data_IF_114069798276
#
_entry.id   IF_114069798276
#
_cell.length_a   1.000
_cell.length_b   1.000
_cell.length_c   1.000
_cell.angle_alpha   90.00
_cell.angle_beta   90.00
_cell.angle_gamma   90.00
#
_symmetry.space_group_name_H-M   'P 1'
#
loop_
_entity.id
_entity.type
_entity.pdbx_description
1 polymer ?
#
# COMPACT_ATOMS: atom_id res chain seq x y z
N UNK A 1 27.04 18.77 -43.01
CA UNK A 1 27.21 17.60 -43.35
C UNK A 1 26.41 16.86 -42.09
N UNK A 2 25.71 16.14 -42.10
CA UNK A 2 24.43 15.46 -41.32
C UNK A 2 24.78 15.91 -39.73
N UNK A 3 23.42 16.44 -39.28
CA UNK A 3 22.02 16.12 -39.14
C UNK A 3 21.64 15.24 -38.13
N UNK A 4 20.74 15.36 -37.34
CA UNK A 4 19.77 14.57 -36.26
C UNK A 4 20.53 14.47 -34.63
N UNK A 5 19.35 15.34 -34.07
CA UNK A 5 18.14 14.73 -33.80
C UNK A 5 17.76 13.91 -32.85
N UNK A 6 17.80 13.86 -31.65
CA UNK A 6 16.87 13.20 -31.02
C UNK A 6 16.80 13.53 -29.28
N UNK A 7 16.08 14.54 -29.41
CA UNK A 7 14.97 14.89 -28.69
C UNK A 7 14.66 13.77 -27.37
N UNK A 8 15.11 14.32 -26.58
CA UNK A 8 14.75 13.37 -24.71
C UNK A 8 13.02 13.55 -24.90
N UNK A 9 12.21 12.86 -25.64
CA UNK A 9 11.08 12.34 -25.94
C UNK A 9 11.18 11.69 -24.12
N UNK A 10 10.10 12.22 -23.32
CA UNK A 10 10.02 11.64 -22.50
C UNK A 10 8.72 10.75 -22.83
N UNK A 11 8.90 9.73 -21.95
CA UNK A 11 7.87 8.85 -22.67
C UNK A 11 6.55 8.86 -22.08
N UNK A 12 5.83 9.71 -22.90
CA UNK A 12 4.29 10.03 -22.51
C UNK A 12 4.27 8.75 -21.93
N UNK A 13 3.32 8.52 -20.69
CA UNK A 13 2.64 7.39 -20.60
C UNK A 13 1.78 7.82 -21.20
N UNK A 14 1.19 6.82 -22.14
CA UNK A 14 0.19 6.59 -22.92
C UNK A 14 -0.87 6.21 -21.75
N UNK A 15 -1.91 6.87 -21.05
CA UNK A 15 -2.60 7.05 -20.43
C UNK A 15 -3.46 5.82 -21.08
N UNK A 16 -3.61 4.63 -20.34
CA UNK A 16 -4.21 3.45 -20.96
C UNK A 16 -5.48 3.46 -20.09
N UNK A 17 -6.81 3.29 -21.17
CA UNK A 17 -8.20 3.39 -20.38
C UNK A 17 -9.04 2.50 -20.48
N UNK A 18 -9.18 2.26 -19.13
CA UNK A 18 -10.53 1.24 -18.71
C UNK A 18 -11.91 1.66 -18.97
N UNK A 19 -12.22 0.87 -19.98
CA UNK A 19 -13.99 1.24 -20.34
C UNK A 19 -14.83 0.44 -19.47
N UNK A 20 -15.74 1.46 -19.48
CA UNK A 20 -17.07 1.20 -18.24
C UNK A 20 -17.97 0.50 -18.71
N UNK A 21 -18.68 -0.52 -18.02
CA UNK A 21 -19.51 -1.60 -18.79
C UNK A 21 -20.42 -0.80 -18.74
N UNK A 22 -20.88 0.30 -17.85
CA UNK A 22 -21.95 1.57 -17.68
C UNK A 22 -21.06 2.74 -17.95
N UNK A 23 -21.58 3.31 -18.95
CA UNK A 23 -21.03 5.15 -19.14
C UNK A 23 -22.33 5.79 -18.12
N UNK A 24 -21.18 6.96 -17.46
CA UNK A 24 -21.68 7.80 -16.84
C UNK A 24 -21.94 9.48 -17.46
N UNK A 25 -22.82 9.69 -18.01
CA UNK A 25 -23.14 10.31 -18.28
C UNK A 25 -22.28 10.38 -20.03
N UNK A 26 -21.68 11.37 -20.24
CA UNK A 26 -20.98 11.41 -21.91
C UNK A 26 -19.48 10.54 -21.55
N UNK A 27 -19.00 10.16 -20.08
CA UNK A 27 -17.47 9.46 -19.94
C UNK A 27 -18.05 7.71 -20.26
N UNK A 28 -17.33 6.94 -21.30
CA UNK A 28 -17.07 5.49 -21.45
C UNK A 28 -16.36 5.03 -20.95
N UNK A 29 -15.35 5.84 -20.89
CA UNK A 29 -13.58 5.01 -20.27
C UNK A 29 -13.39 6.19 -18.88
N UNK A 30 -12.34 5.59 -18.48
CA UNK A 30 -11.63 6.24 -17.35
C UNK A 30 -10.08 5.96 -17.41
N UNK A 31 -9.46 6.96 -17.08
CA UNK A 31 -7.72 6.85 -17.05
C UNK A 31 -7.64 5.40 -15.89
N UNK A 32 -7.00 4.84 -16.19
CA UNK A 32 -6.13 2.79 -15.92
C UNK A 32 -5.56 3.67 -14.30
N UNK A 33 -4.74 5.00 -14.23
CA UNK A 33 -4.32 4.82 -13.20
C UNK A 33 -5.21 5.36 -12.01
N UNK A 34 -5.62 4.75 -11.31
CA UNK A 34 -6.07 4.52 -9.95
C UNK A 34 -7.87 4.35 -10.53
N UNK A 35 -8.39 3.19 -11.10
CA UNK A 35 -9.62 2.90 -11.97
C UNK A 35 -10.96 3.05 -10.78
N UNK A 36 -10.81 2.96 -9.91
CA UNK A 36 -11.79 3.07 -8.75
C UNK A 36 -12.42 4.95 -8.19
N UNK A 37 -11.09 5.40 -8.24
CA UNK A 37 -10.54 6.42 -7.74
C UNK A 37 -11.45 7.65 -9.24
N UNK A 38 -11.04 7.34 -10.10
CA UNK A 38 -11.46 8.06 -11.27
C UNK A 38 -13.14 7.74 -11.51
N UNK A 39 -13.25 6.49 -11.56
CA UNK A 39 -14.61 6.09 -11.28
C UNK A 39 -15.48 6.99 -10.01
N UNK A 40 -15.23 7.15 -9.48
CA UNK A 40 -16.20 7.50 -8.04
C UNK A 40 -16.29 9.38 -8.58
N UNK A 41 -14.89 9.97 -9.07
CA UNK A 41 -14.61 10.96 -9.08
C UNK A 41 -15.85 11.61 -10.33
N UNK A 42 -15.80 10.90 -11.03
CA UNK A 42 -17.09 10.67 -12.30
C UNK A 42 -18.12 10.52 -12.02
N UNK A 43 -18.54 9.79 -10.99
CA UNK A 43 -19.84 9.77 -10.21
C UNK A 43 -20.36 10.79 -9.77
N UNK A 44 -19.43 11.75 -8.92
CA UNK A 44 -19.73 12.43 -8.21
C UNK A 44 -19.79 14.17 -8.93
N UNK A 45 -18.94 14.11 -9.62
CA UNK A 45 -19.35 15.44 -10.80
C UNK A 45 -20.35 14.90 -11.32
N UNK A 46 -21.13 14.14 -12.02
CA UNK A 46 -22.62 13.91 -12.37
C UNK A 46 -23.74 13.94 -11.97
N UNK A 47 -23.42 13.64 -10.27
CA UNK A 47 -24.52 13.59 -9.41
C UNK A 47 -24.96 15.10 -9.42
N UNK A 48 -23.27 16.02 -8.88
CA UNK A 48 -23.82 17.55 -8.57
C UNK A 48 -24.55 18.26 -9.93
N UNK A 49 -23.42 17.98 -11.13
CA UNK A 49 -24.24 18.32 -12.06
C UNK A 49 -25.98 18.07 -12.29
N UNK A 50 -25.94 16.87 -11.82
CA UNK A 50 -27.83 16.52 -11.99
C UNK A 50 -28.36 17.38 -10.91
N UNK A 51 -28.20 17.63 -9.52
CA UNK A 51 -28.61 18.22 -8.75
C UNK A 51 -28.83 19.65 -8.92
N UNK A 52 -27.99 20.64 -9.62
CA UNK A 52 -27.92 21.55 -10.39
C UNK A 52 -29.17 21.86 -11.05
N UNK A 53 -29.17 21.20 -12.47
CA UNK A 53 -30.16 21.15 -13.34
C UNK A 53 -31.43 20.99 -12.54
N UNK A 54 -31.38 20.07 -11.77
CA UNK A 54 -32.93 19.65 -11.34
C UNK A 54 -33.24 20.97 -10.47
N UNK A 55 -32.75 21.44 -9.47
CA UNK A 55 -32.16 22.78 -8.65
C UNK A 55 -33.59 24.00 -9.88
N UNK A 56 -32.36 24.03 -10.62
CA UNK A 56 -32.78 24.97 -11.65
C UNK A 56 -34.63 24.91 -12.34
N UNK A 57 -34.43 23.92 -12.63
CA UNK A 57 -35.55 23.37 -13.32
C UNK A 57 -36.85 23.74 -12.03
N UNK A 58 -36.84 23.00 -11.03
CA UNK A 58 -37.36 23.15 -9.96
C UNK A 58 -37.91 25.07 -9.48
N UNK A 59 -36.62 25.72 -10.00
CA UNK A 59 -36.83 27.57 -9.19
C UNK A 59 -37.81 28.06 -10.75
N UNK A 60 -37.72 27.63 -12.19
CA UNK A 60 -38.30 28.03 -12.89
C UNK A 60 -40.06 27.62 -12.90
N UNK A 61 -40.01 26.42 -12.58
CA UNK A 61 -41.57 26.19 -12.51
C UNK A 61 -42.34 26.44 -11.27
N UNK A 62 -41.63 26.74 -10.37
CA UNK A 62 -42.12 27.66 -9.21
C UNK A 62 -41.64 28.86 -9.20
N UNK A 63 -41.10 29.64 -10.46
CA UNK A 63 -41.17 30.95 -10.76
C UNK A 63 -42.33 31.67 -11.62
N UNK A 64 -42.20 30.52 -12.70
CA UNK A 64 -43.80 30.83 -13.58
C UNK A 64 -44.80 30.22 -12.50
N UNK A 65 -45.23 29.29 -11.40
CA UNK A 65 -46.00 29.60 -10.86
C UNK A 65 -46.30 30.35 -10.00
N UNK A 66 -45.55 31.18 -9.69
CA UNK A 66 -45.72 32.58 -8.71
C UNK A 66 -46.31 33.47 -9.93
N UNK A 67 -45.57 33.47 -10.87
CA UNK A 67 -46.16 34.81 -12.21
C UNK A 67 -47.35 34.40 -12.43
N UNK A 68 -48.16 33.57 -12.56
CA UNK A 68 -49.49 32.96 -12.94
C UNK A 68 -50.54 33.25 -11.87
N UNK A 69 -50.03 33.63 -10.85
CA UNK A 69 -50.61 33.02 -9.23
C UNK A 69 -52.39 34.15 -9.25
N UNK A 70 -51.75 35.36 -10.20
CA UNK A 70 -53.05 36.02 -10.06
C UNK A 70 -53.73 36.64 -8.34
N UNK A 71 -52.70 36.57 -7.33
CA UNK A 71 -53.05 36.91 -6.29
C UNK A 71 -53.87 35.51 -5.25
N UNK A 72 -53.80 34.74 -5.53
CA UNK A 72 -53.96 33.40 -5.25
C UNK A 72 -53.01 33.11 -4.18
N UNK A 73 -53.39 33.12 -2.86
CA UNK A 73 -52.45 33.12 -1.76
C UNK A 73 -51.96 31.70 -1.26
N UNK A 74 -52.71 30.72 -2.05
CA UNK A 74 -52.07 29.38 -1.60
C UNK A 74 -51.14 28.99 -2.66
N UNK A 75 -51.60 29.29 -3.79
CA UNK A 75 -50.82 29.02 -4.99
C UNK A 75 -49.31 30.17 -5.04
N UNK A 76 -48.98 31.49 -4.43
CA UNK A 76 -48.29 31.89 -3.94
C UNK A 76 -47.28 31.11 -2.67
N UNK A 77 -47.64 30.78 -2.25
CA UNK A 77 -47.55 30.33 -0.88
C UNK A 77 -46.63 29.01 -1.30
N UNK A 78 -47.42 27.68 -1.54
CA UNK A 78 -46.66 26.60 -2.37
C UNK A 78 -45.83 27.66 -3.30
N UNK A 79 -45.58 27.89 -4.33
CA UNK A 79 -44.86 28.40 -5.27
C UNK A 79 -43.30 28.72 -4.77
N UNK A 80 -43.76 30.01 -3.39
CA UNK A 80 -42.54 29.93 -2.85
C UNK A 80 -41.72 28.71 -1.94
N UNK A 81 -42.42 28.07 -1.17
CA UNK A 81 -42.55 26.94 -0.55
C UNK A 81 -41.29 25.86 -1.82
N UNK A 82 -42.11 25.74 -2.85
CA UNK A 82 -40.60 25.17 -4.17
C UNK A 82 -39.83 25.60 -4.30
N UNK A 83 -39.58 26.83 -4.43
CA UNK A 83 -38.80 27.95 -4.63
C UNK A 83 -37.63 28.14 -3.13
N UNK A 84 -38.20 27.88 -1.85
CA UNK A 84 -37.23 27.41 -0.53
C UNK A 84 -36.58 26.49 -0.65
N UNK A 85 -37.25 25.32 -1.25
CA UNK A 85 -37.37 24.05 -0.60
C UNK A 85 -35.79 23.41 -1.95
N UNK A 86 -36.28 24.12 -3.01
CA UNK A 86 -35.09 24.54 -4.46
C UNK A 86 -33.76 24.71 -3.67
N UNK A 87 -34.00 26.02 -3.51
CA UNK A 87 -32.84 27.19 -2.86
C UNK A 87 -32.29 26.15 -1.59
N UNK A 88 -32.45 25.64 -0.47
CA UNK A 88 -32.24 25.09 0.62
C UNK A 88 -31.55 23.79 0.39
N UNK A 89 -32.36 22.95 -1.03
CA UNK A 89 -31.15 21.59 -1.42
C UNK A 89 -30.11 22.23 -2.03
N UNK A 90 -30.33 23.24 -3.19
CA UNK A 90 -28.50 23.91 -3.05
C UNK A 90 -27.86 24.26 -2.57
N UNK A 91 -28.50 25.33 -1.36
CA UNK A 91 -27.62 25.23 -0.80
C UNK A 91 -27.29 24.30 -0.01
N UNK A 92 -27.29 23.40 0.39
CA UNK A 92 -27.14 21.74 1.20
C UNK A 92 -26.37 21.40 0.58
N UNK A 93 -26.39 21.04 -0.77
CA UNK A 93 -25.54 20.53 -1.60
C UNK A 93 -23.89 21.72 -1.82
N UNK A 94 -24.22 23.14 -1.99
CA UNK A 94 -23.01 23.79 -2.18
C UNK A 94 -22.64 24.25 -0.77
N UNK A 95 -23.20 24.27 0.55
CA UNK A 95 -22.43 23.98 1.62
C UNK A 95 -22.10 22.76 1.87
N UNK A 96 -22.15 21.26 2.21
CA UNK A 96 -21.68 20.74 1.98
C UNK A 96 -20.11 20.42 1.19
N UNK A 97 -20.36 21.12 0.35
CA UNK A 97 -19.08 21.12 -0.42
C UNK A 97 -18.09 22.12 -0.21
N UNK A 98 -18.62 23.51 0.71
CA UNK A 98 -18.10 24.40 1.23
C UNK A 98 -16.97 23.85 2.62
N UNK A 99 -18.25 23.01 3.47
CA UNK A 99 -17.68 22.74 4.51
C UNK A 99 -16.55 21.34 4.43
N UNK A 100 -17.04 20.62 3.59
CA UNK A 100 -15.92 19.62 2.89
C UNK A 100 -14.51 20.37 2.98
N UNK A 101 -14.80 21.05 1.57
CA UNK A 101 -13.51 22.24 1.37
C UNK A 101 -12.68 23.01 2.35
N UNK A 102 -13.49 23.39 3.32
CA UNK A 102 -12.40 24.29 4.23
C UNK A 102 -12.05 23.88 5.52
N UNK A 103 -12.60 22.01 6.02
CA UNK A 103 -12.64 21.21 6.70
C UNK A 103 -10.83 20.44 5.68
N UNK A 104 -11.52 20.35 4.90
CA UNK A 104 -10.32 19.71 4.02
C UNK A 104 -10.27 19.87 2.63
N UNK A 105 -9.48 20.10 1.64
CA UNK A 105 -9.60 20.26 0.17
C UNK A 105 -9.65 19.12 -0.60
N UNK A 106 -9.22 18.15 0.52
CA UNK A 106 -8.58 16.69 -0.51
C UNK A 106 -10.17 15.93 -0.26
N UNK A 107 -11.39 16.06 0.59
CA UNK A 107 -12.47 15.62 0.61
C UNK A 107 -13.30 15.72 -0.68
N UNK A 108 -12.78 16.59 -1.41
CA UNK A 108 -13.53 17.02 -2.83
C UNK A 108 -12.96 17.37 -3.98
N UNK A 109 -11.30 17.41 -3.66
CA UNK A 109 -10.72 17.23 -4.71
C UNK A 109 -9.69 15.76 -4.89
N UNK A 110 -10.54 14.79 -5.22
CA UNK A 110 -10.27 13.82 -5.86
C UNK A 110 -9.56 13.42 -6.59
N UNK A 111 -9.12 14.28 -7.57
CA UNK A 111 -7.89 13.90 -8.08
C UNK A 111 -6.77 14.33 -7.17
N UNK A 112 -6.32 14.69 -6.42
CA UNK A 112 -5.18 14.39 -5.08
C UNK A 112 -5.99 13.66 -3.90
N UNK A 113 -6.54 12.55 -4.03
CA UNK A 113 -6.70 11.22 -3.44
C UNK A 113 -5.35 10.64 -3.43
N UNK A 114 -4.11 10.70 -3.58
CA UNK A 114 -3.11 9.57 -3.28
C UNK A 114 -3.70 9.42 -2.43
N UNK A 115 -4.14 7.85 -2.92
CA UNK A 115 -4.04 6.81 -1.72
C UNK A 115 -2.51 6.45 -1.42
N UNK A 116 -2.40 7.46 0.18
CA UNK A 116 -1.62 6.77 0.49
C UNK A 116 -1.59 5.30 0.62
N UNK A 117 -0.37 4.89 -0.35
CA UNK A 117 -0.18 3.32 -0.54
C UNK A 117 -0.05 2.99 0.81
N UNK A 118 -1.30 2.62 1.55
CA UNK A 118 -1.27 2.26 3.30
C UNK A 118 -0.54 2.74 4.12
N UNK A 119 0.25 3.42 4.34
CA UNK A 119 1.99 3.63 4.82
C UNK A 119 1.24 3.55 6.28
N UNK A 120 1.16 2.27 6.81
CA UNK A 120 1.58 2.37 8.41
C UNK A 120 2.22 3.02 8.90
N UNK A 121 2.61 4.69 9.93
CA UNK A 121 3.16 5.74 9.88
C UNK A 121 4.32 4.85 10.87
N UNK A 122 5.44 5.14 10.24
CA UNK A 122 6.31 4.98 11.08
C UNK A 122 6.04 5.40 12.04
N UNK A 123 5.71 4.57 13.34
CA UNK A 123 5.43 4.49 14.50
C UNK A 123 6.59 5.75 15.11
N UNK A 124 5.68 7.21 15.50
CA UNK A 124 6.26 7.84 16.36
C UNK A 124 5.22 8.14 17.08
N UNK A 125 5.59 7.62 18.60
CA UNK A 125 4.91 7.32 19.53
C UNK A 125 3.23 8.55 20.08
N UNK A 126 2.48 7.76 19.62
CA UNK A 126 1.79 7.99 21.71
C UNK A 126 1.21 7.02 22.49
N UNK A 127 2.49 7.24 23.38
CA UNK A 127 2.07 6.56 24.93
C UNK A 127 1.24 5.50 25.04
N UNK A 128 1.32 4.30 25.03
CA UNK A 128 0.88 3.39 26.41
C UNK A 128 0.07 2.54 25.75
N UNK A 129 0.56 1.31 25.94
CA UNK A 129 0.16 0.22 26.33
C UNK A 129 -0.90 -1.15 25.49
N UNK A 130 0.00 -2.11 24.78
CA UNK A 130 1.25 -3.21 24.85
C UNK A 130 0.94 -3.87 24.68
N UNK A 131 2.14 -4.97 24.17
CA UNK A 131 3.75 -5.39 24.32
C UNK A 131 3.87 -6.20 22.79
N UNK A 132 5.31 -6.88 22.40
CA UNK A 132 6.39 -5.82 22.44
C UNK A 132 7.38 -6.29 21.33
N UNK A 133 7.63 -5.53 20.49
CA UNK A 133 8.77 -5.57 20.11
C UNK A 133 9.36 -3.89 19.80
N UNK A 134 10.92 -3.83 20.57
CA UNK A 134 11.68 -2.26 20.74
C UNK A 134 11.25 -1.54 19.23
N UNK A 135 11.25 -0.73 20.17
CA UNK A 135 11.11 0.61 19.48
C UNK A 135 12.08 1.01 19.19
N UNK A 136 13.24 0.74 18.59
CA UNK A 136 15.10 0.80 18.47
C UNK A 136 15.22 1.87 18.02
N UNK A 137 15.25 3.28 18.17
CA UNK A 137 15.95 4.67 17.91
C UNK A 137 15.62 5.08 16.86
N UNK A 138 15.10 6.17 16.76
CA UNK A 138 14.69 7.65 15.86
C UNK A 138 16.44 8.22 15.73
N UNK A 139 17.48 7.68 15.92
CA UNK A 139 18.40 8.53 16.18
C UNK A 139 19.44 7.21 14.62
N UNK A 140 20.91 8.26 14.44
CA UNK A 140 21.22 8.09 13.51
C UNK A 140 22.28 6.95 13.64
N UNK A 141 21.73 5.86 13.44
CA UNK A 141 22.79 4.46 13.32
C UNK A 141 23.28 4.71 12.31
N UNK A 142 24.72 4.88 12.85
CA UNK A 142 25.62 4.40 11.72
C UNK A 142 25.74 3.46 11.59
N UNK A 143 26.09 3.02 10.01
CA UNK A 143 26.51 1.47 9.86
C UNK A 143 27.41 1.81 9.04
N UNK A 144 28.32 2.61 8.91
CA UNK A 144 29.40 3.21 7.85
C UNK A 144 30.77 2.05 8.57
N UNK A 145 30.57 1.41 9.91
CA UNK A 145 31.54 0.08 10.43
C UNK A 145 30.79 -1.19 9.59
N UNK A 146 29.98 -1.31 9.68
CA UNK A 146 29.18 -3.01 9.27
C UNK A 146 30.24 -3.24 8.11
N UNK A 147 30.35 -4.48 8.85
CA UNK A 147 31.46 -5.25 8.25
C UNK A 147 30.40 -6.78 7.43
N UNK A 148 29.35 -6.86 7.52
CA UNK A 148 28.63 -7.87 6.92
C UNK A 148 28.68 -8.35 5.59
N UNK A 149 29.36 -9.34 5.09
CA UNK A 149 29.18 -10.03 3.37
C UNK A 149 27.94 -9.47 2.79
N UNK A 150 27.06 -9.75 3.39
CA UNK A 150 25.60 -9.41 2.80
C UNK A 150 24.96 -8.49 2.75
N UNK A 151 25.49 -7.01 3.50
CA UNK A 151 26.02 -5.72 3.31
C UNK A 151 26.59 -4.96 2.05
N UNK A 152 28.00 -5.81 1.93
CA UNK A 152 28.98 -5.58 0.98
C UNK A 152 28.86 -5.85 -0.67
N UNK A 153 27.80 -6.63 -0.28
CA UNK A 153 26.57 -8.02 -1.82
C UNK A 153 26.17 -6.14 -2.32
N UNK A 154 25.35 -5.89 -1.10
CA UNK A 154 24.31 -4.75 -1.79
C UNK A 154 25.12 -3.50 -1.97
N UNK A 155 26.14 -3.23 -1.71
CA UNK A 155 26.91 -2.22 -1.82
C UNK A 155 27.63 -2.47 -3.53
N UNK A 156 27.74 -3.74 -3.34
CA UNK A 156 27.97 -3.56 -5.34
C UNK A 156 27.15 -4.16 -6.11
N UNK A 157 25.87 -4.68 -5.73
CA UNK A 157 24.65 -5.07 -6.59
C UNK A 157 24.21 -3.61 -6.72
N UNK A 158 23.95 -2.80 -6.12
CA UNK A 158 22.99 -1.82 -5.90
C UNK A 158 23.97 -0.14 -5.84
N UNK A 159 24.19 0.41 -7.07
CA UNK A 159 25.32 1.39 -7.66
C UNK A 159 24.63 2.99 -6.84
N UNK A 160 23.99 2.99 -6.69
CA UNK A 160 22.47 3.57 -6.51
C UNK A 160 22.45 3.50 -4.55
N UNK A 161 22.53 2.38 -3.75
CA UNK A 161 21.96 2.30 -2.48
C UNK A 161 23.05 2.70 -1.88
N UNK A 162 22.49 3.95 -0.87
CA UNK A 162 23.56 4.29 0.32
C UNK A 162 22.99 3.64 1.46
N UNK A 163 23.65 3.23 2.27
CA UNK A 163 23.58 2.48 4.05
C UNK A 163 24.35 3.04 4.71
N UNK A 164 25.20 3.97 4.85
CA UNK A 164 25.91 4.22 5.97
C UNK A 164 24.87 5.13 6.95
N UNK A 165 23.63 4.68 6.82
CA UNK A 165 22.88 5.79 8.25
C UNK A 165 21.55 4.80 7.52
N UNK A 166 20.01 5.12 9.00
CA UNK A 166 18.98 4.76 8.56
C UNK A 166 18.29 5.61 7.04
N UNK A 167 18.86 6.65 7.64
CA UNK A 167 18.12 7.95 6.67
C UNK A 167 18.78 7.88 5.30
N UNK A 168 19.95 7.14 4.96
CA UNK A 168 20.21 6.77 3.47
C UNK A 168 19.93 5.55 3.16
N UNK A 169 19.46 4.70 3.40
CA UNK A 169 19.00 3.65 3.35
C UNK A 169 17.20 3.85 2.80
N UNK A 170 16.80 4.39 3.69
CA UNK A 170 15.13 4.73 3.55
C UNK A 170 14.77 5.90 2.57
N UNK A 171 16.42 6.83 2.06
CA UNK A 171 15.59 7.91 1.06
C UNK A 171 16.31 6.65 -0.15
N UNK A 172 17.59 5.80 -0.50
CA UNK A 172 17.67 5.19 -1.35
C UNK A 172 16.88 4.57 -1.86
N UNK A 173 16.00 3.70 -0.84
CA UNK A 173 15.46 2.55 -1.22
C UNK A 173 13.89 2.89 -1.44
N UNK A 174 13.38 4.26 -1.32
CA UNK A 174 12.23 4.77 -1.28
C UNK A 174 11.41 4.45 -3.28
N UNK A 175 12.48 4.71 -4.13
CA UNK A 175 11.83 4.47 -5.31
C UNK A 175 12.04 3.11 -5.98
N UNK A 176 13.01 2.30 -5.00
CA UNK A 176 13.61 0.95 -5.48
C UNK A 176 11.83 -0.35 -4.72
N UNK A 177 10.62 0.19 -3.88
CA UNK A 177 10.46 -0.48 -2.82
C UNK A 177 8.96 -0.28 -3.74
N UNK A 178 8.00 -1.31 -3.62
CA UNK A 178 6.64 -2.22 -4.82
C UNK A 178 5.41 -2.40 -3.58
N UNK A 179 4.58 -1.92 -3.98
CA UNK A 179 3.64 -2.88 -2.97
C UNK A 179 2.87 -4.09 -3.74
N UNK A 180 3.54 -5.17 -3.31
CA UNK A 180 2.69 -6.46 -3.98
C UNK A 180 1.28 -6.90 -2.99
N UNK A 181 0.69 -7.03 -3.65
CA UNK A 181 -0.71 -8.37 -3.28
C UNK A 181 -1.05 -9.33 -3.45
N UNK A 182 -0.63 -9.98 -2.76
CA UNK A 182 -0.84 -11.95 -2.77
C UNK A 182 -1.33 -12.24 -1.84
N UNK A 183 -2.00 -13.73 -2.66
CA UNK A 183 -2.81 -14.46 -1.78
C UNK A 183 -2.19 -15.27 -0.75
N UNK A 184 -3.05 -15.10 0.73
CA UNK A 184 -2.50 -15.81 1.86
C UNK A 184 -2.89 -17.26 2.26
N UNK A 185 -2.79 -17.86 1.18
CA UNK A 185 -3.06 -19.52 1.06
C UNK A 185 -4.22 -20.02 1.66
N UNK A 186 -4.84 -18.63 1.72
CA UNK A 186 -6.54 -19.11 1.90
C UNK A 186 -7.68 -18.48 1.22
N UNK A 187 -7.34 -17.80 0.18
CA UNK A 187 -8.01 -17.49 -0.94
C UNK A 187 -7.65 -15.61 -0.28
N UNK A 188 -7.85 -15.17 1.11
CA UNK A 188 -7.65 -13.85 0.87
C UNK A 188 -6.30 -13.08 0.66
N UNK A 189 -6.38 -12.02 0.89
CA UNK A 189 -4.87 -11.17 0.07
C UNK A 189 -4.46 -10.33 1.73
N UNK A 190 -2.79 -10.48 1.21
CA UNK A 190 -2.01 -9.97 2.28
C UNK A 190 -0.98 -8.54 1.53
N UNK A 191 -0.61 -7.80 1.87
CA UNK A 191 0.14 -6.63 1.47
C UNK A 191 1.34 -6.85 1.92
N UNK A 192 2.30 -6.72 0.85
CA UNK A 192 3.59 -6.96 0.93
C UNK A 192 4.61 -5.53 0.26
N UNK A 193 5.67 -5.08 1.12
CA UNK A 193 6.70 -4.08 0.60
C UNK A 193 7.52 -5.07 0.49
N UNK A 194 8.27 -4.64 -0.77
CA UNK A 194 9.30 -5.71 -1.24
C UNK A 194 10.12 -4.69 -2.24
N UNK A 195 11.82 -5.09 -1.92
CA UNK A 195 12.26 -4.95 -3.79
C UNK A 195 11.51 -5.00 -5.23
N UNK A 196 12.13 -4.23 -5.92
CA UNK A 196 11.18 -4.53 -7.14
C UNK A 196 12.02 -5.78 -7.69
N UNK A 197 13.44 -6.16 -7.71
CA UNK A 197 14.22 -7.16 -7.53
C UNK A 197 13.91 -8.75 -7.27
N UNK A 198 12.72 -8.46 -6.12
CA UNK A 198 12.54 -9.92 -5.61
C UNK A 198 10.66 -10.00 -5.83
N UNK A 199 10.23 -9.03 -6.19
CA UNK A 199 8.96 -9.48 -6.75
C UNK A 199 8.00 -10.61 -7.58
N UNK A 200 8.92 -10.84 -8.31
CA UNK A 200 9.06 -12.21 -9.18
C UNK A 200 8.75 -13.33 -8.25
N UNK A 201 9.91 -13.73 -7.67
CA UNK A 201 10.21 -14.73 -6.93
C UNK A 201 9.13 -14.99 -5.47
N UNK A 202 9.03 -13.39 -4.86
CA UNK A 202 8.02 -13.60 -3.73
C UNK A 202 6.35 -13.49 -4.36
N UNK A 203 6.25 -12.89 -5.61
CA UNK A 203 4.66 -13.80 -6.03
C UNK A 203 4.86 -14.97 -6.18
N UNK A 204 5.50 -15.95 -6.94
CA UNK A 204 5.78 -16.95 -7.28
C UNK A 204 5.53 -18.01 -6.01
N UNK A 205 6.29 -17.50 -4.77
CA UNK A 205 6.15 -18.32 -3.70
C UNK A 205 5.15 -18.36 -3.24
N UNK A 206 4.12 -17.56 -3.10
CA UNK A 206 2.87 -17.15 -3.00
C UNK A 206 1.48 -17.65 -3.28
N UNK A 207 1.98 -17.55 -4.55
CA UNK A 207 0.67 -18.39 -5.66
C UNK A 207 1.47 -19.78 -5.48
N UNK A 208 2.79 -20.29 -5.36
CA UNK A 208 2.37 -21.69 -5.10
C UNK A 208 1.94 -22.06 -3.69
N UNK A 209 1.87 -21.26 -2.53
CA UNK A 209 1.60 -21.75 -1.12
C UNK A 209 -0.11 -21.53 -1.45
N UNK A 210 -0.52 -20.69 -2.23
CA UNK A 210 -1.93 -20.89 -2.55
C UNK A 210 -2.24 -22.12 -3.12
N UNK A 211 -1.85 -22.66 -4.29
CA UNK A 211 -2.34 -23.91 -5.27
C UNK A 211 -2.26 -24.64 -4.24
N UNK A 212 -1.21 -25.04 -3.35
CA UNK A 212 -0.80 -26.30 -2.57
C UNK A 212 -1.73 -26.16 -1.74
N UNK A 213 -1.77 -25.14 -1.00
CA UNK A 213 -3.38 -25.21 0.20
C UNK A 213 -4.77 -25.84 -0.58
N UNK A 214 -4.65 -25.67 -2.33
CA UNK A 214 -6.00 -26.15 -2.89
C UNK A 214 -6.34 -27.65 -1.93
N UNK A 215 -5.09 -28.47 -2.38
CA UNK A 215 -4.93 -29.94 -2.40
C UNK A 215 -4.33 -30.47 -1.44
N UNK A 216 -3.87 -29.68 -0.49
CA UNK A 216 -3.09 -30.07 1.26
C UNK A 216 -3.92 -30.40 2.25
N UNK A 217 -4.43 -31.26 2.95
CA UNK A 217 -4.90 -30.91 4.41
C UNK A 217 -4.38 -30.45 5.33
N UNK A 218 -2.91 -30.39 5.31
CA UNK A 218 -1.64 -29.68 6.47
C UNK A 218 -1.73 -28.17 5.65
N UNK A 219 -3.10 -27.47 5.36
CA UNK A 219 -2.72 -25.89 5.19
C UNK A 219 -2.15 -25.52 6.03
N UNK A 220 -1.67 -24.38 5.22
CA UNK A 220 -0.73 -23.12 6.08
C UNK A 220 -0.93 -21.51 5.62
N UNK A 221 -1.90 -21.26 6.09
CA UNK A 221 -2.00 -19.94 6.36
C UNK A 221 -0.83 -18.78 6.52
N UNK A 222 -0.80 -17.80 5.42
CA UNK A 222 0.30 -16.84 5.60
C UNK A 222 -0.61 -15.66 6.61
N UNK A 223 -0.23 -15.06 7.93
CA UNK A 223 -1.33 -14.38 8.42
C UNK A 223 -0.50 -12.67 7.94
N UNK A 224 -1.22 -11.97 7.57
CA UNK A 224 -1.49 -10.65 7.43
C UNK A 224 -1.12 -10.01 9.06
N UNK A 225 -1.73 -10.16 9.71
CA UNK A 225 -1.65 -9.71 11.06
C UNK A 225 0.08 -9.66 11.56
N UNK A 226 0.59 -10.37 11.48
CA UNK A 226 1.90 -10.94 11.38
C UNK A 226 2.89 -11.96 10.59
N UNK A 227 2.86 -11.07 9.42
CA UNK A 227 3.72 -11.32 8.41
C UNK A 227 4.17 -9.89 7.66
N UNK A 228 5.60 -9.86 7.43
CA UNK A 228 6.29 -8.39 6.95
C UNK A 228 7.67 -8.58 6.22
N UNK A 229 7.60 -7.98 5.29
CA UNK A 229 8.49 -7.68 4.35
C UNK A 229 9.29 -6.58 4.34
N UNK A 230 9.93 -5.73 4.32
CA UNK A 230 10.38 -4.33 4.31
C UNK A 230 9.03 -3.68 5.52
N UNK A 231 9.69 -3.42 6.08
CA UNK A 231 9.17 -2.66 7.57
C UNK A 231 10.23 -1.61 7.90
N UNK A 232 10.92 -0.71 7.51
CA UNK A 232 11.69 0.25 7.43
C UNK A 232 12.77 0.09 7.75
N UNK A 233 13.93 0.96 7.40
CA UNK A 233 15.09 0.79 7.62
C UNK A 233 15.31 0.77 9.11
N UNK A 234 15.78 -0.16 9.76
CA UNK A 234 16.31 -0.35 10.85
C UNK A 234 17.90 -1.05 10.95
N UNK A 235 18.28 -0.72 12.01
CA UNK A 235 19.62 -1.44 12.85
C UNK A 235 18.81 -3.14 13.28
N UNK A 236 19.54 -4.19 12.95
CA UNK A 236 19.53 -5.77 13.18
C UNK A 236 19.60 -6.05 14.94
N UNK A 237 18.59 -6.51 14.95
CA UNK A 237 18.55 -7.24 16.39
C UNK A 237 19.64 -7.47 17.32
N UNK A 238 19.86 -8.55 16.46
CA UNK A 238 21.01 -8.94 16.65
C UNK A 238 22.44 -8.60 16.53
N UNK A 239 22.48 -7.66 15.90
CA UNK A 239 23.55 -7.11 15.62
C UNK A 239 23.48 -5.56 15.08
N UNK A 240 23.44 -4.61 16.32
CA UNK A 240 22.90 -3.18 15.81
C UNK A 240 24.05 -2.43 14.99
N UNK A 241 25.21 -2.83 14.64
CA UNK A 241 25.83 -1.86 14.36
C UNK A 241 25.92 -2.32 12.19
N UNK A 242 25.25 -3.18 12.28
CA UNK A 242 24.56 -3.06 10.63
C UNK A 242 23.08 -3.22 10.57
N UNK A 243 22.73 -2.98 9.65
CA UNK A 243 20.94 -2.35 9.24
C UNK A 243 20.88 -3.89 9.07
N UNK A 244 19.41 -4.16 9.24
CA UNK A 244 18.63 -5.27 9.26
C UNK A 244 18.34 -5.58 7.39
N UNK A 245 18.34 -6.89 7.07
CA UNK A 245 18.30 -7.08 5.53
C UNK A 245 16.52 -6.70 5.13
N UNK A 246 15.51 -6.43 6.21
CA UNK A 246 14.28 -6.03 5.62
C UNK A 246 14.17 -5.18 5.93
N UNK A 247 15.57 -4.09 5.86
CA UNK A 247 15.45 -2.35 5.24
C UNK A 247 15.64 -2.43 3.73
N UNK A 248 15.72 -3.23 3.35
CA UNK A 248 16.03 -3.43 1.87
C UNK A 248 14.95 -4.14 1.43
N UNK A 249 13.62 -4.35 1.70
CA UNK A 249 12.61 -5.09 1.28
C UNK A 249 13.24 -6.76 0.46
N UNK A 250 14.46 -7.11 0.89
CA UNK A 250 14.53 -8.81 0.48
C UNK A 250 14.72 -9.82 1.29
N UNK A 251 13.50 -9.39 2.41
CA UNK A 251 13.53 -10.47 3.73
C UNK A 251 11.99 -10.64 3.28
N UNK A 252 11.72 -11.39 4.37
CA UNK A 252 10.31 -11.80 5.05
C UNK A 252 10.18 -12.37 6.05
N UNK A 253 9.48 -12.10 7.44
CA UNK A 253 9.32 -13.11 8.21
C UNK A 253 8.01 -12.92 8.18
N UNK A 254 7.59 -14.38 8.11
CA UNK A 254 6.42 -15.18 8.41
C UNK A 254 5.64 -15.84 9.55
N UNK A 255 4.32 -15.09 9.85
CA UNK A 255 3.68 -15.77 10.93
C UNK A 255 4.61 -15.79 12.68
N UNK A 256 5.37 -14.47 12.67
CA UNK A 256 6.27 -14.41 13.53
C UNK A 256 5.24 -14.98 15.13
N UNK A 257 4.02 -14.48 15.20
CA UNK A 257 3.67 -14.73 16.47
C UNK A 257 3.52 -16.20 16.99
N UNK A 258 4.03 -17.44 16.03
CA UNK A 258 3.58 -18.73 16.50
C UNK A 258 5.83 -19.09 15.65
N UNK A 259 6.50 -18.28 15.05
CA UNK A 259 7.66 -18.47 14.49
C UNK A 259 8.59 -17.44 14.98
N UNK A 260 9.87 -18.56 16.46
CA UNK A 260 10.23 -17.23 17.19
C UNK A 260 12.06 -17.66 16.42
N UNK A 261 12.44 -16.12 16.67
CA UNK A 261 14.02 -15.99 16.65
C UNK A 261 14.52 -16.43 17.94
N UNK A 262 15.24 -17.89 17.61
CA UNK A 262 15.96 -18.71 18.88
C UNK A 262 17.51 -18.21 18.68
N UNK A 263 18.09 -17.11 19.21
CA UNK A 263 19.71 -17.03 19.51
C UNK A 263 20.08 -18.45 20.30
N UNK A 264 21.33 -18.63 20.60
CA UNK A 264 22.27 -19.88 21.14
C UNK A 264 21.62 -19.54 23.02
N UNK A 265 21.55 -19.21 23.41
CA UNK A 265 21.09 -18.85 24.68
C UNK A 265 19.83 -18.56 25.04
N UNK A 266 19.00 -19.05 24.04
CA UNK A 266 17.74 -18.89 24.26
C UNK A 266 16.74 -20.86 24.20
N UNK A 267 16.02 -20.77 25.22
CA UNK A 267 15.46 -21.92 25.22
C UNK A 267 14.85 -22.37 24.51
N UNK A 268 14.58 -21.81 23.12
CA UNK A 268 13.91 -22.32 21.92
C UNK A 268 14.98 -22.72 20.69
N UNK A 269 16.42 -22.71 21.14
CA UNK A 269 17.44 -23.36 20.09
C UNK A 269 17.44 -24.59 19.92
N UNK A 270 17.73 -25.43 20.71
CA UNK A 270 17.41 -26.59 20.53
C UNK A 270 15.99 -27.14 20.66
N UNK A 271 15.07 -26.58 20.24
CA UNK A 271 13.74 -26.92 20.04
C UNK A 271 12.97 -27.02 19.35
N UNK A 272 12.82 -27.71 18.20
CA UNK A 272 12.72 -27.52 16.50
C UNK A 272 10.78 -27.50 16.55
N UNK A 273 10.45 -28.03 17.38
CA UNK A 273 8.73 -27.92 17.95
C UNK A 273 8.42 -26.28 18.17
N UNK A 274 9.25 -25.78 18.01
CA UNK A 274 8.96 -24.30 18.44
C UNK A 274 8.03 -22.94 17.03
N UNK A 275 8.31 -23.64 16.02
CA UNK A 275 7.84 -22.96 15.10
C UNK A 275 6.96 -23.94 14.06
N UNK A 276 5.83 -23.43 13.90
CA UNK A 276 4.72 -24.14 12.92
C UNK A 276 5.18 -23.95 11.35
N UNK A 277 5.97 -23.39 10.65
CA UNK A 277 6.05 -23.30 9.40
C UNK A 277 6.33 -24.89 8.87
N UNK A 278 5.61 -25.59 7.83
CA UNK A 278 5.81 -26.71 7.70
C UNK A 278 7.06 -26.78 6.22
N UNK A 279 7.13 -28.15 6.11
CA UNK A 279 8.75 -27.86 5.49
C UNK A 279 8.60 -28.19 4.42
N UNK A 280 7.03 -28.11 3.25
CA UNK A 280 6.55 -27.67 1.99
C UNK A 280 6.98 -26.07 2.13
N UNK A 281 6.18 -25.56 2.71
CA UNK A 281 6.27 -24.41 2.68
C UNK A 281 7.78 -23.61 2.59
N UNK A 282 8.44 -24.32 3.05
CA UNK A 282 10.36 -23.82 3.69
C UNK A 282 11.08 -24.43 2.12
N UNK A 283 10.45 -25.32 1.48
CA UNK A 283 10.91 -26.11 0.29
C UNK A 283 10.48 -24.74 -0.89
N UNK A 284 9.01 -24.56 -0.94
CA UNK A 284 8.54 -23.16 -1.72
C UNK A 284 9.24 -21.94 -1.90
N UNK A 285 9.91 -21.32 -0.50
CA UNK A 285 10.67 -20.37 -0.29
C UNK A 285 11.81 -20.70 -0.93
N UNK A 286 12.26 -21.68 -0.97
CA UNK A 286 13.99 -22.41 -1.58
C UNK A 286 13.41 -22.35 -2.89
N UNK A 287 13.20 -23.08 -3.82
CA UNK A 287 12.82 -23.06 -4.81
C UNK A 287 12.49 -22.17 -5.53
N UNK A 288 12.22 -20.91 -4.86
CA UNK A 288 12.46 -19.19 -5.71
C UNK A 288 13.27 -18.27 -4.79
N UNK A 289 14.71 -18.83 -4.65
CA UNK A 289 15.57 -18.36 -4.55
C UNK A 289 15.55 -17.88 -2.81
N UNK A 290 15.25 -18.12 -1.81
CA UNK A 290 15.28 -18.04 -0.26
C UNK A 290 16.20 -18.87 0.35
N UNK A 291 16.81 -17.78 0.95
CA UNK A 291 17.42 -18.99 2.48
C UNK A 291 16.30 -18.50 3.53
N UNK A 292 16.16 -19.35 4.34
CA UNK A 292 15.64 -19.65 5.49
C UNK A 292 16.49 -19.50 6.81
N UNK A 293 15.73 -18.81 7.48
CA UNK A 293 16.65 -18.51 8.94
C UNK A 293 16.60 -19.41 9.95
N UNK A 294 15.37 -20.34 9.80
CA UNK A 294 15.93 -21.68 11.05
C UNK A 294 17.13 -22.57 10.79
N UNK A 295 17.81 -22.44 9.28
CA UNK A 295 18.86 -23.09 8.82
C UNK A 295 20.06 -22.32 9.32
N UNK A 296 20.47 -21.25 10.22
CA UNK A 296 21.19 -20.70 10.48
C UNK A 296 21.71 -21.67 11.98
N UNK A 297 23.04 -21.80 11.95
CA UNK A 297 23.71 -22.04 12.83
C UNK A 297 24.21 -21.38 14.21
N UNK A 298 24.11 -19.73 14.15
CA UNK A 298 24.20 -18.74 15.50
C UNK A 298 22.91 -18.58 16.38
N UNK A 299 21.70 -18.35 15.35
CA UNK A 299 20.21 -18.47 15.80
C UNK A 299 19.28 -19.26 14.83
N UNK A 300 18.53 -19.82 14.94
CA UNK A 300 17.27 -19.96 14.68
C UNK A 300 16.62 -18.94 14.59
N UNK A 301 16.34 -18.27 13.43
CA UNK A 301 15.40 -17.59 12.77
C UNK A 301 14.22 -18.12 12.02
N UNK A 302 12.99 -18.80 12.80
CA UNK A 302 12.27 -19.42 12.36
C UNK A 302 11.46 -19.17 11.18
N UNK A 303 10.95 -17.49 11.57
CA UNK A 303 9.59 -16.64 10.72
C UNK A 303 11.01 -16.12 9.18
N UNK A 304 11.66 -16.22 9.31
CA UNK A 304 12.64 -15.21 8.65
C UNK A 304 13.52 -15.81 7.37
N UNK A 305 12.95 -15.51 5.85
CA UNK A 305 13.54 -15.79 4.28
C UNK A 305 14.34 -14.49 4.08
N UNK A 306 15.54 -14.77 3.73
CA UNK A 306 15.84 -13.93 2.89
C UNK A 306 16.11 -14.12 1.48
N UNK A 307 16.07 -13.45 0.79
CA UNK A 307 15.98 -13.83 -0.89
C UNK A 307 17.71 -13.34 -1.36
N UNK A 308 18.10 -14.41 -1.89
CA UNK A 308 18.93 -14.31 -2.10
C UNK A 308 19.20 -14.41 -3.62
N UNK A 309 18.29 -14.02 -4.74
CA UNK A 309 18.03 -14.15 -5.71
C UNK A 309 19.03 -14.88 -6.80
N UNK A 310 19.16 -16.10 -6.24
CA UNK A 310 20.43 -17.19 -6.87
C UNK A 310 21.24 -16.60 -6.75
N UNK A 311 21.69 -16.58 -5.69
CA UNK A 311 23.53 -15.86 -5.51
C UNK A 311 23.63 -13.91 -5.66
N UNK A 312 22.68 -13.12 -5.46
CA UNK A 312 22.84 -12.03 -5.54
C UNK A 312 23.27 -11.01 -4.01
N UNK A 313 22.42 -11.57 -3.07
CA UNK A 313 22.56 -10.99 -1.82
C UNK A 313 21.67 -11.47 -0.60
N UNK A 314 22.54 -12.88 -0.18
CA UNK A 314 21.89 -13.47 1.19
C UNK A 314 22.70 -12.91 2.36
N UNK A 315 21.92 -13.54 3.74
CA UNK A 315 22.29 -13.29 5.23
C UNK A 315 23.12 -15.05 5.47
#
# INVERSE_FOLDING_TARGET
MFSDIFSHIIPIAHATVVPLEVGIGTTSSIASDWPLLNYIGAVYTFVISAIGIVAAAMIMFNGLRWASAAGNSEQISSAKAGITSAVVGLILALGSYVILNTLNPAFVNLQNLDMQQLTFPASETADGDGSGYGTGDSGTSDFSTCTKSSLACLKSTYEWLKTDTIADITSSMGGHLRTLTVYDGTGNTITLRVHEDVEADMTAVFAEIEASNTSRTDKYPIRASDTAAYAGARANVNNPSCPSMHSFGLSIDVNWTTNPNCPKSSACYSDASKHDIPDWVVSIFKSHNFNWGGDWSSVHDYMHFDWNGGARCGS
#
